data_IF_184347703822
#
_entry.id   IF_184347703822
#
_cell.length_a   1.000
_cell.length_b   1.000
_cell.length_c   1.000
_cell.angle_alpha   90.00
_cell.angle_beta   90.00
_cell.angle_gamma   90.00
#
_symmetry.space_group_name_H-M   'P 1'
#
loop_
_entity.id
_entity.type
_entity.pdbx_description
1 polymer ?
#
# COMPACT_ATOMS: atom_id res chain seq x y z
N UNK A 1 -16.83 4.23 -1.18
CA UNK A 1 -15.35 4.59 -1.07
C UNK A 1 -14.40 3.39 -1.78
N UNK A 2 -13.94 3.92 -2.41
CA UNK A 2 -12.43 2.63 -2.60
C UNK A 2 -11.91 3.19 -1.70
N UNK A 3 -11.16 2.43 -0.34
CA UNK A 3 -10.41 2.98 0.74
C UNK A 3 -9.11 2.38 -0.25
N UNK A 4 -8.11 3.50 -0.28
CA UNK A 4 -6.34 3.86 -0.67
C UNK A 4 -5.56 3.14 0.78
N UNK A 5 -4.27 2.85 0.20
CA UNK A 5 -3.28 2.58 1.35
C UNK A 5 -2.01 3.36 0.53
N UNK A 6 -1.30 3.97 1.53
CA UNK A 6 0.02 5.35 0.48
C UNK A 6 1.25 4.65 1.70
N UNK A 7 1.93 4.24 0.16
CA UNK A 7 3.66 3.82 0.57
C UNK A 7 4.55 4.57 0.24
N UNK A 8 5.52 4.64 0.60
CA UNK A 8 6.69 5.39 0.42
C UNK A 8 8.31 4.90 0.56
N UNK A 9 9.13 5.26 -0.13
CA UNK A 9 11.03 4.72 -0.32
C UNK A 9 11.64 5.96 -0.18
N UNK A 10 12.88 5.62 0.13
CA UNK A 10 13.87 6.86 -0.11
C UNK A 10 13.62 7.53 0.62
N UNK A 11 13.01 7.70 1.93
CA UNK A 11 12.57 9.22 2.67
C UNK A 11 11.08 9.72 2.44
N UNK A 12 10.42 9.20 1.09
CA UNK A 12 9.72 10.07 0.90
C UNK A 12 10.21 10.02 -0.35
N UNK A 13 10.60 10.27 -1.32
CA UNK A 13 11.36 10.37 -2.56
C UNK A 13 10.50 9.92 -3.80
N UNK A 14 9.81 8.40 -3.56
CA UNK A 14 9.06 7.87 -4.34
C UNK A 14 7.76 7.18 -3.43
N UNK A 15 6.53 8.01 -3.65
CA UNK A 15 5.48 7.78 -3.15
C UNK A 15 4.19 7.05 -3.87
N UNK A 16 3.74 5.77 -3.15
CA UNK A 16 2.54 5.31 -4.20
C UNK A 16 1.33 5.00 -2.92
N UNK A 17 0.59 5.30 -4.31
CA UNK A 17 -1.17 5.32 -3.72
C UNK A 17 -1.53 3.81 -4.43
N UNK A 18 -1.88 2.85 -2.94
CA UNK A 18 -2.92 1.38 -4.12
C UNK A 18 -4.48 1.47 -3.41
N UNK A 19 -5.40 0.96 -4.24
CA UNK A 19 -6.39 0.54 -3.87
C UNK A 19 -6.79 -0.95 -3.04
N UNK A 20 -7.88 -1.24 -2.21
CA UNK A 20 -7.49 -2.48 -1.84
C UNK A 20 -8.19 -3.22 -2.53
N UNK A 21 -8.12 -3.27 -4.17
CA UNK A 21 -7.86 -4.35 -5.45
C UNK A 21 -6.55 -4.63 -5.67
N UNK A 22 -5.85 -3.84 -5.12
CA UNK A 22 -3.98 -3.82 -5.55
C UNK A 22 -3.93 -3.15 -6.71
N UNK A 23 -4.53 -2.11 -7.07
CA UNK A 23 -4.49 -1.24 -8.03
C UNK A 23 -3.68 -0.09 -7.92
N UNK A 24 -2.75 -0.08 -8.38
CA UNK A 24 -1.53 1.36 -8.32
C UNK A 24 -2.41 2.46 -8.96
N UNK A 25 -2.97 3.56 -7.76
CA UNK A 25 -3.67 4.82 -7.71
C UNK A 25 -2.93 5.59 -8.69
N UNK A 26 -1.79 5.79 -8.42
CA UNK A 26 -0.79 6.84 -8.45
C UNK A 26 0.53 6.59 -8.20
N UNK A 27 1.68 7.06 -8.69
CA UNK A 27 2.60 7.19 -8.12
C UNK A 27 3.46 8.78 -8.44
N UNK A 28 4.12 9.19 -7.37
CA UNK A 28 4.69 10.62 -7.37
C UNK A 28 5.96 10.42 -7.28
N UNK A 29 7.02 10.96 -7.58
CA UNK A 29 8.29 10.95 -7.93
C UNK A 29 8.97 12.89 -7.20
N UNK A 30 9.78 12.61 -6.66
CA UNK A 30 10.52 13.91 -6.32
C UNK A 30 11.94 14.52 -7.12
N UNK A 31 12.14 15.03 -8.20
CA UNK A 31 12.65 15.41 -8.97
C UNK A 31 14.36 15.11 -8.65
N UNK A 32 14.29 15.23 -6.88
CA UNK A 32 15.84 14.76 -6.72
C UNK A 32 16.16 13.27 -7.01
N UNK A 33 15.36 12.67 -7.43
CA UNK A 33 16.06 10.99 -7.29
C UNK A 33 15.85 10.24 -8.88
N UNK A 34 15.62 11.96 -9.51
CA UNK A 34 15.46 11.63 -11.04
C UNK A 34 16.99 12.01 -11.68
N UNK A 35 17.64 11.16 -11.83
CA UNK A 35 19.24 10.91 -12.20
C UNK A 35 19.13 10.07 -13.67
N UNK A 36 19.68 10.75 -14.63
CA UNK A 36 19.56 10.15 -15.88
C UNK A 36 20.70 8.95 -16.46
N UNK A 37 21.52 9.42 -15.48
CA UNK A 37 22.94 8.25 -15.06
C UNK A 37 22.90 7.50 -14.17
N UNK A 38 21.94 7.77 -13.29
CA UNK A 38 21.63 6.29 -12.34
C UNK A 38 19.75 6.28 -12.22
N UNK A 39 19.39 5.34 -12.84
CA UNK A 39 18.09 4.95 -13.44
C UNK A 39 18.10 3.81 -12.40
N UNK A 40 18.92 2.95 -11.80
CA UNK A 40 19.15 2.17 -11.24
C UNK A 40 18.18 2.27 -10.12
N UNK A 41 18.75 3.12 -9.21
CA UNK A 41 18.54 3.65 -7.77
C UNK A 41 16.98 3.90 -7.99
N UNK A 42 16.08 4.68 -8.75
CA UNK A 42 14.88 5.12 -8.90
C UNK A 42 14.19 3.83 -9.28
N UNK A 43 14.73 2.92 -10.04
CA UNK A 43 13.63 2.02 -10.65
C UNK A 43 13.79 0.96 -9.00
N UNK A 44 14.86 1.15 -7.97
CA UNK A 44 15.15 -0.06 -7.00
C UNK A 44 13.55 0.44 -5.77
N UNK A 45 13.84 2.27 -5.95
CA UNK A 45 12.78 2.87 -4.97
C UNK A 45 11.58 2.82 -5.56
N UNK A 46 11.06 2.87 -6.58
CA UNK A 46 10.04 2.38 -6.92
C UNK A 46 9.36 0.68 -7.07
N UNK A 47 10.31 0.25 -7.06
CA UNK A 47 10.20 -1.20 -6.49
C UNK A 47 9.70 -1.86 -5.55
N UNK A 48 10.56 -0.96 -4.16
CA UNK A 48 10.21 -0.66 -2.69
C UNK A 48 8.83 -0.42 -2.38
N UNK A 49 8.34 0.69 -3.37
CA UNK A 49 7.17 1.86 -2.54
C UNK A 49 6.35 0.94 -3.45
N UNK A 50 6.43 0.14 -4.92
CA UNK A 50 4.80 -0.37 -4.85
C UNK A 50 4.85 -1.68 -4.31
N UNK A 51 5.80 -2.69 -3.85
CA UNK A 51 5.43 -3.27 -3.17
C UNK A 51 4.91 -3.59 -1.79
N UNK A 52 5.73 -2.16 -1.18
CA UNK A 52 4.95 -1.93 0.40
C UNK A 52 3.27 -1.59 0.49
N UNK A 53 3.15 -0.28 -0.76
CA UNK A 53 1.92 -0.33 -1.10
C UNK A 53 1.02 -1.52 -1.30
N UNK A 54 1.40 -2.74 -2.22
CA UNK A 54 0.68 -3.75 -2.02
C UNK A 54 0.72 -4.56 -0.78
N UNK A 55 1.52 -4.41 -0.12
CA UNK A 55 1.47 -5.10 1.44
C UNK A 55 0.07 -4.48 2.09
N UNK A 56 0.26 -3.54 2.12
CA UNK A 56 -0.77 -2.44 3.13
C UNK A 56 -2.01 -2.93 2.70
N UNK A 57 -2.35 -2.85 1.08
CA UNK A 57 -3.40 -3.37 0.60
C UNK A 57 -4.12 -4.59 1.14
N UNK A 58 -2.97 -5.83 1.17
CA UNK A 58 -3.54 -7.19 1.93
C UNK A 58 -3.60 -6.55 3.14
N UNK A 59 -3.15 -6.00 4.42
CA UNK A 59 -2.69 -6.17 5.74
C UNK A 59 -3.95 -4.94 5.91
N UNK A 60 -4.79 -3.89 5.00
CA UNK A 60 -6.43 -3.15 5.37
C UNK A 60 -7.40 -4.46 4.94
N UNK A 61 -7.44 -5.07 3.77
CA UNK A 61 -8.43 -6.20 3.54
C UNK A 61 -8.49 -7.15 4.84
N UNK A 62 -7.30 -7.72 5.76
CA UNK A 62 -7.40 -8.64 6.07
C UNK A 62 -7.61 -7.98 7.64
N UNK A 63 -7.27 -6.43 7.52
CA UNK A 63 -8.18 -6.50 9.12
C UNK A 63 -9.48 -5.66 8.89
N UNK A 64 -9.83 -5.66 7.97
CA UNK A 64 -11.51 -5.13 7.45
C UNK A 64 -12.49 -6.63 7.82
N UNK A 65 -11.85 -8.00 6.89
CA UNK A 65 -12.46 -8.75 7.32
C UNK A 65 -12.41 -9.52 8.46
N UNK A 66 -11.12 -9.03 9.56
CA UNK A 66 -11.14 -9.50 10.99
C UNK A 66 -11.96 -8.96 11.85
N UNK A 67 -12.48 -7.39 11.09
CA UNK A 67 -13.43 -6.68 12.34
C UNK A 67 -14.91 -7.46 11.87
N UNK A 68 -14.95 -8.09 10.36
CA UNK A 68 -16.47 -8.29 10.23
C UNK A 68 -16.65 -9.83 10.97
N UNK A 69 -15.67 -11.02 11.13
CA UNK A 69 -15.66 -12.23 11.73
C UNK A 69 -15.22 -11.96 13.02
N UNK A 70 -14.72 -10.98 13.51
CA UNK A 70 -14.36 -10.60 15.17
C UNK A 70 -15.85 -10.30 15.77
N UNK A 71 -16.69 -9.09 14.79
CA UNK A 71 -17.97 -9.09 15.41
C UNK A 71 -18.83 -9.76 15.15
N UNK A 72 -18.50 -11.02 14.52
CA UNK A 72 -19.79 -12.10 14.64
C UNK A 72 -19.02 -13.56 15.41
N UNK A 73 -17.76 -13.34 15.98
CA UNK A 73 -17.68 -14.04 17.38
C UNK A 73 -18.26 -13.37 19.04
N UNK A 74 -18.81 -12.27 18.66
CA UNK A 74 -19.87 -12.32 19.59
C UNK A 74 -20.38 -12.80 20.64
N UNK A 75 -20.43 -13.71 21.62
CA UNK A 75 -21.09 -14.72 22.28
C UNK A 75 -22.57 -14.37 22.18
N UNK A 76 -23.42 -14.59 21.34
CA UNK A 76 -25.20 -14.76 21.45
C UNK A 76 -26.02 -15.25 20.31
N UNK A 77 -25.18 -16.24 19.70
CA UNK A 77 -26.24 -16.99 18.31
C UNK A 77 -26.22 -18.44 18.59
N UNK A 78 -26.26 -18.74 19.74
CA UNK A 78 -25.86 -20.10 19.87
C UNK A 78 -26.71 -20.77 21.13
N UNK A 79 -27.83 -20.06 21.75
CA UNK A 79 -28.64 -20.97 23.22
C UNK A 79 -29.99 -20.09 22.48
#
# INVERSE_FOLDING_TARGET
EQRTVEASAGGGAVTVVASGKKEIISIAIKPEVIDPDDAEMLQDLITAAVNEAIRQADEMLSKEMSKITGGLNLPGGLF
#
